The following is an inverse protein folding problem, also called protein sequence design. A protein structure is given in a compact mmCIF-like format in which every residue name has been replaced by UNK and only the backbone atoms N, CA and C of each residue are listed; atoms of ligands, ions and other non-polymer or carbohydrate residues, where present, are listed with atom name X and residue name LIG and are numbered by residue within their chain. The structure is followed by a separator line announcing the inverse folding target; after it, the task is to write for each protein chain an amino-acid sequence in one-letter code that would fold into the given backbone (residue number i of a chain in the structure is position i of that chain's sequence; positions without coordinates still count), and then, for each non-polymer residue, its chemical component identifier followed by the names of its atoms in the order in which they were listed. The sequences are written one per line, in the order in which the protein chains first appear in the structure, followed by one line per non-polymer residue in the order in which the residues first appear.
data_IF_111663040681
#
_entry.id   IF_111663040681
#
_cell.length_a   1.000
_cell.length_b   1.000
_cell.length_c   1.000
_cell.angle_alpha   90.00
_cell.angle_beta   90.00
_cell.angle_gamma   90.00
#
_symmetry.space_group_name_H-M   'P 1'
#
loop_
_entity.id
_entity.type
_entity.pdbx_description
1 polymer ?
#
# COMPACT_ATOMS: atom_id res chain seq x y z
N UNK A 1 -0.01 2.01 19.62
CA UNK A 1 -0.05 3.01 20.21
C UNK A 1 -0.11 4.18 19.33
N UNK A 2 0.77 4.62 19.23
CA UNK A 2 1.81 6.00 18.03
C UNK A 2 0.95 6.13 16.90
N UNK A 3 0.63 4.57 16.00
CA UNK A 3 0.09 4.70 14.99
C UNK A 3 -1.51 4.97 14.96
N UNK A 4 -2.04 4.13 16.03
CA UNK A 4 -3.90 4.54 16.01
C UNK A 4 -4.03 5.72 15.95
N UNK A 5 -2.94 6.83 16.97
CA UNK A 5 -3.06 8.07 16.73
C UNK A 5 -2.70 9.12 15.53
N UNK A 6 -1.94 8.83 15.11
CA UNK A 6 -1.50 8.94 13.33
C UNK A 6 -2.55 8.84 12.62
N UNK A 7 -2.94 7.67 12.82
CA UNK A 7 -4.17 7.23 12.02
C UNK A 7 -5.41 8.45 12.04
N UNK A 8 -6.19 8.33 13.62
CA UNK A 8 -6.85 9.47 13.72
C UNK A 8 -7.21 10.99 13.56
N UNK A 9 -5.69 11.20 13.47
CA UNK A 9 -5.62 12.80 12.69
C UNK A 9 -5.01 12.71 11.36
N UNK A 10 -4.67 11.70 10.73
CA UNK A 10 -5.24 11.35 9.18
C UNK A 10 -6.52 11.40 8.49
N UNK A 11 -7.12 11.21 9.01
CA UNK A 11 -8.56 11.47 9.04
C UNK A 11 -9.78 12.55 8.97
N UNK A 12 -9.25 13.61 9.88
CA UNK A 12 -9.82 14.70 9.96
C UNK A 12 -9.86 15.64 9.07
N UNK A 13 -8.96 16.23 8.30
CA UNK A 13 -8.53 17.35 7.34
C UNK A 13 -7.44 17.06 6.64
N UNK A 14 -7.86 17.83 5.44
CA UNK A 14 -7.06 17.89 4.50
C UNK A 14 -5.23 19.01 5.36
N UNK A 15 -5.84 19.59 5.99
CA UNK A 15 -4.89 20.74 6.96
C UNK A 15 -3.66 19.21 7.80
N UNK A 16 -4.66 18.46 8.08
CA UNK A 16 -3.66 17.09 8.97
C UNK A 16 -2.78 16.48 8.24
N UNK A 17 -3.73 15.70 6.83
CA UNK A 17 -2.53 15.34 5.66
C UNK A 17 -1.68 16.41 5.57
N UNK A 18 -1.60 17.43 5.37
CA UNK A 18 -0.61 18.26 5.03
C UNK A 18 0.33 18.52 6.00
N UNK A 19 0.11 18.70 7.48
CA UNK A 19 0.61 18.30 8.32
C UNK A 19 1.41 17.82 8.72
N UNK A 20 1.20 16.48 8.41
CA UNK A 20 1.94 15.07 8.79
C UNK A 20 3.47 14.89 7.49
N UNK A 21 2.86 15.60 6.36
CA UNK A 21 4.22 15.94 5.36
C UNK A 21 5.21 16.63 5.80
N UNK A 22 4.49 18.06 6.57
CA UNK A 22 5.35 19.10 6.62
C UNK A 22 6.18 18.72 8.38
N UNK A 23 5.83 17.96 8.86
CA UNK A 23 6.81 17.21 10.11
C UNK A 23 7.28 16.02 9.76
N UNK A 24 7.47 15.65 8.72
CA UNK A 24 8.31 14.17 8.53
C UNK A 24 8.00 13.25 8.78
N UNK A 25 6.69 13.08 9.48
CA UNK A 25 5.75 11.81 9.76
C UNK A 25 5.83 11.03 8.44
N UNK A 26 5.29 11.13 7.74
CA UNK A 26 5.60 10.77 6.27
C UNK A 26 6.73 9.64 5.92
N UNK A 27 8.03 10.70 6.27
CA UNK A 27 9.20 9.42 5.75
C UNK A 27 9.57 8.56 7.28
N UNK A 28 9.04 9.01 8.45
CA UNK A 28 9.62 8.28 9.63
C UNK A 28 8.29 7.04 9.53
N UNK A 29 6.62 7.14 8.46
CA UNK A 29 5.86 6.37 8.56
C UNK A 29 6.45 4.99 7.14
N UNK A 30 7.08 6.07 6.25
CA UNK A 30 7.72 4.76 5.16
C UNK A 30 8.74 3.80 5.79
N UNK A 31 9.72 4.74 6.36
CA UNK A 31 11.08 4.00 7.24
C UNK A 31 10.30 3.03 8.14
N UNK A 32 9.38 2.78 8.90
CA UNK A 32 9.15 2.39 9.73
C UNK A 32 8.21 0.97 9.29
N UNK A 33 7.55 0.92 7.71
CA UNK A 33 6.49 0.18 7.15
C UNK A 33 8.08 -0.82 6.80
N UNK A 34 9.02 -0.41 6.43
CA UNK A 34 10.40 -1.03 5.91
C UNK A 34 11.16 -2.18 6.76
N UNK A 35 11.39 -1.35 7.84
CA UNK A 35 11.92 -2.13 9.17
C UNK A 35 11.15 -3.20 10.03
N UNK A 36 10.05 -2.26 10.69
CA UNK A 36 8.92 -2.77 11.45
C UNK A 36 8.98 -4.60 11.74
N UNK A 37 9.10 -5.40 12.03
CA UNK A 37 8.80 -7.02 11.52
C UNK A 37 7.07 -7.46 12.14
N UNK A 38 7.15 -6.10 13.09
CA UNK A 38 4.88 -5.69 13.14
C UNK A 38 4.35 -6.05 12.37
N UNK A 39 3.47 -6.68 11.87
CA UNK A 39 2.66 -6.76 10.87
C UNK A 39 1.65 -5.84 11.34
N UNK A 40 1.22 -5.85 12.43
CA UNK A 40 -0.20 -5.29 12.74
C UNK A 40 0.66 -3.61 12.21
N UNK A 41 1.48 -3.36 13.00
CA UNK A 41 1.99 -1.69 12.60
C UNK A 41 2.47 -1.71 11.44
N UNK A 42 3.00 -2.51 11.05
CA UNK A 42 3.06 -2.26 9.22
C UNK A 42 1.58 -1.96 8.41
N UNK A 43 0.90 -2.59 8.93
CA UNK A 43 -0.80 -2.62 8.27
C UNK A 43 -0.96 -1.28 8.44
N UNK A 44 -1.06 -0.82 9.86
CA UNK A 44 -1.16 0.24 10.29
C UNK A 44 -0.63 1.58 9.51
N UNK A 45 0.80 1.62 9.51
CA UNK A 45 1.44 2.44 8.84
C UNK A 45 1.06 2.36 7.29
N UNK A 46 1.30 1.58 6.75
CA UNK A 46 0.17 1.82 5.48
C UNK A 46 -0.97 2.08 5.39
N UNK A 47 -1.89 1.85 6.09
CA UNK A 47 -3.15 2.43 5.96
C UNK A 47 -3.12 3.90 6.11
N UNK A 48 -2.26 4.79 7.22
CA UNK A 48 -2.24 5.63 7.66
C UNK A 48 -1.78 6.26 6.14
N UNK A 49 -0.55 6.44 5.81
CA UNK A 49 0.20 6.25 3.88
C UNK A 49 -1.17 6.76 2.99
N UNK A 50 -2.31 5.61 3.05
CA UNK A 50 -2.82 5.45 2.13
C UNK A 50 -3.80 6.52 2.39
N UNK A 51 -4.60 6.76 3.61
CA UNK A 51 -5.31 7.67 3.32
C UNK A 51 -5.06 9.03 3.05
N UNK A 52 -3.37 9.65 3.67
CA UNK A 52 -3.23 10.58 2.82
C UNK A 52 -2.81 10.81 1.63
N UNK A 53 -2.74 9.77 1.09
CA UNK A 53 -2.50 9.51 -0.64
C UNK A 53 -4.04 9.58 -1.19
N UNK A 54 -5.62 9.18 -0.87
CA UNK A 54 -6.58 9.12 -0.46
C UNK A 54 -7.38 10.86 -0.65
N UNK A 55 -6.68 11.67 0.55
CA UNK A 55 -6.86 12.89 0.91
C UNK A 55 -7.11 14.16 -0.29
N UNK A 56 -5.70 13.88 -0.82
CA UNK A 56 -5.48 15.01 -2.37
C UNK A 56 -4.15 15.00 -3.02
N UNK A 57 -4.66 15.45 -4.75
CA UNK A 57 -3.56 15.35 -5.22
C UNK A 57 -1.85 15.70 -4.79
N UNK A 58 -1.65 16.78 -4.41
CA UNK A 58 -0.47 17.30 -3.82
C UNK A 58 -0.10 15.95 -2.79
N UNK A 59 -0.68 15.89 -1.78
CA UNK A 59 -0.18 14.61 -1.11
C UNK A 59 -0.10 13.07 -2.06
N UNK A 60 -0.75 12.98 -2.52
CA UNK A 60 -0.17 11.76 -3.38
C UNK A 60 1.28 12.08 -4.52
N UNK A 61 1.25 13.30 -4.94
CA UNK A 61 2.57 13.72 -5.63
C UNK A 61 4.00 13.72 -4.68
N UNK A 62 3.52 14.15 -3.43
CA UNK A 62 4.39 14.20 -2.42
C UNK A 62 5.32 12.48 -2.20
N UNK A 63 3.77 11.61 -1.86
CA UNK A 63 4.22 10.07 -1.45
C UNK A 63 4.65 9.56 -2.42
N UNK A 64 4.97 10.34 -4.04
CA UNK A 64 4.92 9.02 -4.92
C UNK A 64 7.00 10.03 -4.79
N UNK A 65 7.37 10.84 -4.78
CA UNK A 65 8.61 11.33 -4.95
C UNK A 65 9.16 10.96 -3.63
N UNK A 66 8.63 10.66 -2.36
CA UNK A 66 8.94 9.80 -1.01
C UNK A 66 9.47 8.20 -1.38
N UNK A 67 8.70 8.06 -2.66
CA UNK A 67 9.07 6.75 -2.93
C UNK A 67 8.28 5.61 -2.08
N UNK A 68 6.81 5.63 -1.72
CA UNK A 68 6.25 5.19 -1.24
C UNK A 68 5.19 3.74 -2.55
N UNK A 69 5.16 4.58 -3.65
CA UNK A 69 4.77 3.27 -4.66
C UNK A 69 5.34 2.52 -4.41
N UNK A 70 6.78 2.72 -4.86
CA UNK A 70 8.07 1.73 -5.02
C UNK A 70 7.93 1.28 -4.38
N UNK A 71 7.60 0.89 -2.49
CA UNK A 71 7.72 0.50 -1.69
C UNK A 71 6.21 -0.56 -1.71
N UNK A 72 5.43 -0.07 -1.91
CA UNK A 72 3.80 -1.05 -2.28
C UNK A 72 4.34 -2.16 -3.13
N UNK A 73 4.88 -1.23 -4.10
CA UNK A 73 5.32 -2.59 -5.29
C UNK A 73 6.36 -3.61 -4.81
N UNK A 74 7.31 -3.58 -4.13
CA UNK A 74 8.30 -4.25 -3.63
C UNK A 74 7.70 -5.27 -2.66
N UNK A 75 6.95 -4.99 -2.07
CA UNK A 75 6.03 -5.94 -1.01
C UNK A 75 5.27 -6.50 -1.53
N UNK A 76 4.41 -6.26 -2.50
CA UNK A 76 3.62 -6.94 -3.10
C UNK A 76 4.17 -8.26 -4.28
N UNK A 77 5.29 -7.31 -4.83
CA UNK A 77 6.24 -8.63 -5.72
C UNK A 77 6.44 -9.49 -4.78
N UNK A 78 7.38 -9.13 -3.11
CA UNK A 78 7.57 -10.22 -2.52
C UNK A 78 6.82 -11.54 -2.31
N UNK A 79 5.93 -11.05 -1.61
CA UNK A 79 4.33 -11.48 -1.33
C UNK A 79 4.04 -12.27 -2.50
N UNK A 80 4.21 -12.02 -3.85
CA UNK A 80 3.61 -12.91 -4.72
C UNK A 80 4.55 -13.77 -5.35
N UNK A 81 5.89 -13.42 -5.30
CA UNK A 81 6.92 -14.50 -5.54
C UNK A 81 6.44 -15.74 -5.23
N UNK A 82 7.32 -16.90 -7.03
CA UNK A 82 6.88 -18.48 -6.20
C UNK A 82 7.50 -19.18 -5.38
N UNK A 83 8.87 -18.31 -4.91
CA UNK A 83 9.71 -19.00 -3.31
C UNK A 83 8.21 -18.77 -2.29
N UNK A 84 7.94 -17.62 -2.38
CA UNK A 84 6.13 -17.52 -0.88
C UNK A 84 5.75 -18.74 -1.19
N UNK A 85 4.71 -18.98 -2.74
CA UNK A 85 3.67 -20.31 -2.68
C UNK A 85 4.04 -21.30 -2.24
N UNK A 86 5.55 -21.57 -2.25
CA UNK A 86 5.74 -23.15 -1.52
C UNK A 86 6.41 -22.86 0.03
N UNK A 87 6.04 -21.80 0.47
CA UNK A 87 6.32 -21.54 1.87
C UNK A 87 5.35 -21.72 2.21
N UNK A 88 4.38 -20.46 2.29
CA UNK A 88 2.84 -20.52 2.67
C UNK A 88 1.74 -22.10 2.84
N UNK A 89 2.01 -22.90 1.88
CA UNK A 89 1.75 -24.40 2.16
C UNK A 89 2.37 -24.75 3.21
N UNK A 90 3.26 -24.72 3.88
CA UNK A 90 4.15 -25.21 5.13
C UNK A 90 4.36 -24.54 6.07
N UNK A 91 4.42 -23.25 6.00
CA UNK A 91 4.52 -23.00 7.81
C UNK A 91 3.23 -21.68 8.08
N UNK A 92 2.73 -22.41 8.63
CA UNK A 92 1.49 -21.11 8.89
C UNK A 92 1.68 -20.11 10.25
N UNK A 93 3.08 -19.85 10.38
CA UNK A 93 3.81 -18.96 11.39
C UNK A 93 4.38 -17.80 10.88
N UNK A 94 5.24 -17.83 10.01
CA UNK A 94 6.65 -16.93 9.76
C UNK A 94 6.72 -16.06 9.04
N UNK A 95 5.98 -16.28 7.83
CA UNK A 95 6.37 -15.34 6.63
C UNK A 95 5.37 -13.92 6.91
N UNK A 96 6.19 -13.03 7.15
CA UNK A 96 5.87 -11.34 7.67
C UNK A 96 5.38 -10.48 6.81
N UNK A 97 4.36 -11.40 5.28
CA UNK A 97 4.33 -10.38 4.71
C UNK A 97 2.98 -10.69 3.84
N UNK A 98 2.82 -12.07 3.80
CA UNK A 98 1.41 -12.76 3.43
C UNK A 98 0.20 -12.60 3.79
N UNK A 99 0.06 -11.88 4.69
CA UNK A 99 -1.63 -11.55 5.77
C UNK A 99 -2.14 -11.48 4.43
N UNK A 100 -3.75 -12.05 4.36
CA UNK A 100 -4.45 -11.51 3.22
C UNK A 100 -4.69 -10.50 3.51
N UNK A 101 -5.01 -9.78 5.09
CA UNK A 101 -5.18 -8.47 5.53
C UNK A 101 -4.16 -7.31 4.83
N UNK A 102 -3.02 -7.97 5.03
CA UNK A 102 -1.37 -7.06 4.73
C UNK A 102 -1.77 -6.91 3.10
N UNK A 103 -2.22 -8.52 2.70
CA UNK A 103 -2.37 -7.66 0.56
C UNK A 103 -3.35 -6.55 0.65
N UNK A 104 -4.58 -6.73 1.01
CA UNK A 104 -5.80 -5.96 0.81
C UNK A 104 -5.52 -4.58 0.95
N UNK A 105 -4.67 -4.22 2.65
CA UNK A 105 -4.70 -3.17 2.92
C UNK A 105 -3.22 -2.37 1.49
N UNK A 106 -2.40 -3.29 1.37
CA UNK A 106 -1.25 -2.88 0.24
C UNK A 106 -2.24 -2.40 -1.00
N UNK A 107 -3.01 -3.58 -1.38
CA UNK A 107 -3.82 -3.21 -2.68
C UNK A 107 -4.83 -1.90 -2.82
N UNK A 108 -5.24 -1.50 -1.73
CA UNK A 108 -6.25 -0.36 -1.28
C UNK A 108 -5.20 0.84 -1.30
N UNK A 109 -3.92 0.43 -0.39
CA UNK A 109 -2.93 1.57 -0.96
C UNK A 109 -2.73 1.85 -2.27
N UNK A 110 -2.56 1.18 -2.68
CA UNK A 110 -2.14 1.21 -4.31
C UNK A 110 -3.24 1.98 -4.88
N UNK A 111 -4.66 1.80 -4.74
CA UNK A 111 -5.91 1.90 -5.19
C UNK A 111 -5.70 3.41 -5.15
N UNK A 112 -5.45 4.10 -3.51
CA UNK A 112 -5.58 5.49 -3.21
C UNK A 112 -4.39 6.55 -3.76
N UNK A 113 -2.89 5.96 -4.15
CA UNK A 113 -2.13 6.51 -5.07
C UNK A 113 -2.73 6.56 -6.25
N UNK A 114 -3.45 5.77 -6.84
CA UNK A 114 -3.74 5.71 -8.68
C UNK A 114 -5.20 6.34 -8.31
N UNK A 115 -5.73 7.26 -7.35
CA UNK A 115 -6.78 7.99 -7.62
C UNK A 115 -6.83 9.41 -8.37
N UNK A 116 -7.67 9.52 -8.90
CA UNK A 116 -7.56 10.62 -10.19
C UNK A 116 -6.86 10.51 -11.23
N UNK A 117 -6.27 11.36 -12.12
CA UNK A 117 -5.87 11.41 -13.60
C UNK A 117 -4.00 10.85 -13.29
N UNK A 118 -3.86 10.90 -12.13
CA UNK A 118 -2.48 11.07 -12.17
C UNK A 118 -1.85 9.74 -12.49
N UNK A 119 -2.17 8.91 -12.48
CA UNK A 119 -1.84 7.57 -12.69
C UNK A 119 -1.57 6.86 -14.63
N UNK A 120 -2.51 7.66 -15.08
CA UNK A 120 -2.46 7.65 -16.60
C UNK A 120 -1.80 9.04 -17.40
N UNK A 121 -0.54 9.40 -16.43
CA UNK A 121 0.05 10.26 -17.05
C UNK A 121 1.49 9.90 -16.44
N UNK A 122 1.72 9.49 -15.65
CA UNK A 122 3.18 9.33 -14.76
C UNK A 122 3.36 7.76 -15.32
N UNK A 123 4.56 7.56 -15.52
CA UNK A 123 4.81 5.96 -16.35
C UNK A 123 5.50 5.09 -14.79
N UNK A 124 5.92 6.10 -14.07
CA UNK A 124 6.16 5.14 -12.53
C UNK A 124 4.90 4.11 -12.32
N UNK A 125 4.01 4.14 -12.69
CA UNK A 125 2.40 3.23 -12.64
C UNK A 125 2.77 2.29 -13.22
N UNK A 126 3.30 2.23 -14.43
CA UNK A 126 3.57 0.98 -14.82
C UNK A 126 4.10 -0.08 -14.68
N UNK A 127 4.98 0.10 -13.35
CA UNK A 127 5.77 -1.41 -12.92
C UNK A 127 4.48 -1.89 -12.08
N UNK A 128 3.56 -1.14 -11.74
CA UNK A 128 2.40 -2.36 -11.15
C UNK A 128 1.90 -3.21 -12.07
N UNK A 129 1.90 -2.85 -13.26
CA UNK A 129 0.58 -3.96 -14.23
C UNK A 129 1.80 -5.41 -14.08
N UNK A 130 2.77 -5.86 -13.62
CA UNK A 130 3.22 -7.16 -13.51
C UNK A 130 2.88 -7.56 -12.26
N UNK A 131 3.03 -6.57 -11.23
CA UNK A 131 2.34 -7.21 -10.09
C UNK A 131 1.38 -7.58 -10.24
N UNK A 132 0.69 -6.64 -10.18
CA UNK A 132 -0.94 -6.55 -10.59
C UNK A 132 -1.51 -8.22 -11.06
N UNK A 133 -1.27 -8.59 -11.93
CA UNK A 133 -1.06 -9.45 -12.90
C UNK A 133 -0.92 -10.55 -11.88
N UNK A 134 0.27 -10.57 -11.24
CA UNK A 134 0.52 -11.86 -10.31
C UNK A 134 -0.45 -11.68 -9.05
N UNK A 135 -1.17 -11.16 -8.44
CA UNK A 135 -1.76 -11.13 -7.81
C UNK A 135 -2.98 -11.61 -8.01
N UNK A 136 -3.55 -10.85 -8.81
CA UNK A 136 -4.25 -11.67 -10.02
C UNK A 136 -4.63 -13.28 -10.25
N UNK A 137 -3.19 -13.93 -10.37
CA UNK A 137 -3.51 -15.45 -10.70
C UNK A 137 -2.99 -16.06 -9.77
N UNK A 138 -2.32 -15.66 -8.86
CA UNK A 138 -2.06 -16.39 -7.58
C UNK A 138 -2.87 -16.37 -6.55
N UNK A 139 -3.81 -15.29 -6.59
CA UNK A 139 -4.80 -14.89 -4.95
C UNK A 139 -6.30 -15.09 -6.13
N UNK A 140 -6.71 -15.73 -6.94
CA UNK A 140 -7.69 -15.41 -7.54
C UNK A 140 -9.00 -15.73 -6.74
N UNK A 141 -8.81 -16.98 -5.68
CA UNK A 141 -9.87 -17.18 -5.11
C UNK A 141 -10.40 -16.31 -3.78
N UNK A 142 -9.55 -15.07 -3.80
CA UNK A 142 -9.25 -14.31 -3.00
C UNK A 142 -10.45 -13.14 -3.02
N UNK A 143 -12.06 -13.37 -3.14
CA UNK A 143 -12.46 -12.50 -3.27
C UNK A 143 -12.50 -11.01 -3.05
N UNK A 144 -12.16 -10.86 -1.34
CA UNK A 144 -12.16 -9.65 -0.84
C UNK A 144 -11.03 -8.53 -1.67
N UNK A 145 -9.57 -9.38 -1.96
CA UNK A 145 -8.33 -8.80 -2.18
C UNK A 145 -8.74 -9.02 -3.93
N UNK A 146 -9.47 -9.61 -4.71
CA UNK A 146 -10.44 -9.35 -5.89
C UNK A 146 -10.93 -8.00 -5.84
N UNK A 147 -11.93 -7.53 -5.08
CA UNK A 147 -12.28 -6.23 -5.15
C UNK A 147 -11.65 -5.18 -5.28
N UNK A 148 -10.75 -5.33 -4.17
CA UNK A 148 -9.26 -3.96 -4.15
C UNK A 148 -8.74 -3.72 -5.21
N UNK A 149 -8.66 -5.18 -6.39
CA UNK A 149 -7.71 -5.10 -7.30
C UNK A 149 -8.84 -4.48 -8.51
N UNK A 150 -9.80 -4.78 -8.40
CA UNK A 150 -10.57 -3.82 -9.35
C UNK A 150 -10.68 -2.78 -9.23
N UNK A 151 -10.25 -1.98 -8.22
CA UNK A 151 -10.75 -0.38 -7.75
C UNK A 151 -9.36 0.17 -8.45
N UNK A 152 -7.96 -0.99 -8.46
CA UNK A 152 -6.99 -0.20 -9.14
C UNK A 152 -7.14 -0.11 -10.61
N UNK A 153 -8.02 -1.51 -10.90
CA UNK A 153 -7.91 -1.23 -12.48
C UNK A 153 -8.64 -0.13 -12.85
N UNK A 154 -9.93 0.64 -12.56
CA UNK A 154 -10.50 1.60 -12.47
C UNK A 154 -9.70 2.70 -12.89
N UNK A 155 -8.30 2.54 -12.43
CA UNK A 155 -7.53 3.59 -12.26
C UNK A 155 -6.82 4.11 -13.76
N UNK A 156 -7.12 2.57 -14.82
CA UNK A 156 -5.76 2.67 -15.65
C UNK A 156 -7.16 2.76 -17.03
N UNK A 157 -8.30 2.88 -17.10
CA UNK A 157 -9.49 3.03 -18.02
C UNK A 157 -9.75 4.35 -17.72
#
# INVERSE_FOLDING_TARGET
MVTWTLTNLAYSSSEDSHLLNKCGATCKLIELIRQTCDLNVRDQAMWTLSNVAGDCATCRTFLLDMGFLDLLVSLLDEWTAPICELIIQHDSGLHAGSRPESRRTAVWAVSNMCRGRIAAYNERYAMLVPVLARLRDNFIHEKELMVELCWVGQCFT
#
